data_IF_364478582362
#
_entry.id   IF_364478582362
#
_cell.length_a   1.000
_cell.length_b   1.000
_cell.length_c   1.000
_cell.angle_alpha   90.00
_cell.angle_beta   90.00
_cell.angle_gamma   90.00
#
_symmetry.space_group_name_H-M   'P 1'
#
loop_
_entity.id
_entity.type
_entity.pdbx_description
1 polymer ?
#
# COMPACT_ATOMS: atom_id res chain seq x y z
N UNK A 1 -24.87 -15.37 -7.92
CA UNK A 1 -23.05 -14.82 -7.82
C UNK A 1 -23.58 -13.42 -8.65
N UNK A 2 -24.08 -12.18 -8.01
CA UNK A 2 -24.19 -10.79 -8.86
C UNK A 2 -22.74 -10.92 -9.02
N UNK A 3 -21.65 -11.21 -10.00
CA UNK A 3 -20.46 -10.85 -10.37
C UNK A 3 -19.92 -9.62 -11.42
N UNK A 4 -19.82 -8.73 -10.48
CA UNK A 4 -19.34 -7.17 -10.89
C UNK A 4 -18.51 -7.37 -12.63
N UNK A 5 -19.10 -6.70 -13.69
CA UNK A 5 -18.47 -6.42 -14.68
C UNK A 5 -17.47 -5.92 -14.31
N UNK A 6 -15.54 -6.47 -15.16
CA UNK A 6 -15.13 -5.57 -15.35
C UNK A 6 -15.25 -3.96 -15.27
N UNK A 7 -16.00 -3.55 -15.97
CA UNK A 7 -16.13 -2.32 -15.24
C UNK A 7 -16.97 -1.44 -14.17
N UNK A 8 -18.00 -2.40 -14.15
CA UNK A 8 -18.14 -1.86 -12.32
C UNK A 8 -16.89 -2.35 -11.53
N UNK A 9 -16.02 -3.11 -11.85
CA UNK A 9 -14.63 -3.16 -10.99
C UNK A 9 -13.70 -2.03 -10.99
N UNK A 10 -13.58 -1.37 -12.20
CA UNK A 10 -13.11 -0.28 -12.68
C UNK A 10 -13.47 1.08 -11.84
N UNK A 11 -14.95 1.09 -12.19
CA UNK A 11 -16.06 2.27 -11.59
C UNK A 11 -15.55 1.99 -10.21
N UNK A 12 -15.53 1.04 -9.33
CA UNK A 12 -15.45 0.86 -8.15
C UNK A 12 -13.45 1.38 -6.97
N UNK A 13 -12.75 0.97 -8.41
CA UNK A 13 -11.25 1.26 -8.05
C UNK A 13 -11.52 2.98 -8.40
N UNK A 14 -11.74 3.16 -8.95
CA UNK A 14 -11.90 4.71 -9.40
C UNK A 14 -12.46 5.70 -8.39
N UNK A 15 -13.77 5.30 -8.16
CA UNK A 15 -14.64 5.55 -6.83
C UNK A 15 -14.06 5.62 -5.46
N UNK A 16 -12.85 4.88 -5.24
CA UNK A 16 -12.26 4.47 -4.20
C UNK A 16 -11.26 5.20 -3.92
N UNK A 17 -10.20 5.21 -5.16
CA UNK A 17 -9.25 6.65 -5.32
C UNK A 17 -9.13 7.51 -5.19
N UNK A 18 -10.47 8.23 -5.83
CA UNK A 18 -10.78 9.41 -5.73
C UNK A 18 -11.63 9.93 -4.32
N UNK A 19 -11.93 8.80 -3.41
CA UNK A 19 -12.73 9.32 -2.67
C UNK A 19 -11.69 9.47 -1.34
N UNK A 20 -10.58 8.53 -1.62
CA UNK A 20 -9.05 8.56 -0.60
C UNK A 20 -8.45 9.55 -0.94
N UNK A 21 -8.28 10.21 -2.20
CA UNK A 21 -7.47 11.43 -2.45
C UNK A 21 -8.06 12.89 -2.06
N UNK A 22 -9.69 12.83 -2.15
CA UNK A 22 -10.29 14.00 -1.32
C UNK A 22 -10.40 13.93 0.44
N UNK A 23 -10.12 12.72 0.73
CA UNK A 23 -9.99 12.56 2.27
C UNK A 23 -8.83 13.02 2.95
N UNK A 24 -7.95 12.28 2.16
CA UNK A 24 -6.90 12.15 3.08
C UNK A 24 -5.59 13.63 2.49
N UNK A 25 -6.07 13.74 1.34
CA UNK A 25 -5.46 14.70 0.49
C UNK A 25 -4.19 14.35 -0.06
N UNK A 26 -3.10 14.84 -0.60
CA UNK A 26 -1.64 14.32 -1.67
C UNK A 26 -0.99 14.29 -0.32
N UNK A 27 -1.20 13.44 1.21
CA UNK A 27 -0.60 13.02 1.95
C UNK A 27 0.25 11.63 1.79
N UNK A 28 1.29 11.06 2.34
CA UNK A 28 1.94 10.21 2.49
C UNK A 28 1.22 8.85 2.91
N UNK A 29 0.04 9.04 3.64
CA UNK A 29 -1.04 8.36 3.70
C UNK A 29 -2.04 7.69 2.91
N UNK A 30 -1.94 9.14 1.83
CA UNK A 30 -2.97 8.39 0.46
C UNK A 30 -2.07 7.75 -0.41
N UNK A 31 -0.78 7.91 -0.63
CA UNK A 31 -0.22 7.24 -1.16
C UNK A 31 -0.02 5.70 -1.07
N UNK A 32 0.41 5.30 0.13
CA UNK A 32 0.76 4.17 0.85
C UNK A 32 -0.86 3.67 0.37
N UNK A 33 -1.75 4.31 0.47
CA UNK A 33 -2.82 3.33 0.39
C UNK A 33 -3.10 3.25 -1.13
N UNK A 34 -3.19 4.23 -2.00
CA UNK A 34 -2.91 4.02 -3.29
C UNK A 34 -1.93 3.07 -4.16
N UNK A 35 -0.25 2.73 -3.54
CA UNK A 35 0.01 2.01 -3.89
C UNK A 35 0.14 0.65 -3.68
N UNK A 36 -0.96 0.46 -2.53
CA UNK A 36 -1.47 -0.67 -2.41
C UNK A 36 -2.55 -1.37 -2.07
N UNK A 37 -3.56 -0.65 -3.07
CA UNK A 37 -5.00 -1.08 -3.45
C UNK A 37 -5.01 -0.61 -4.63
N UNK A 38 -4.03 0.34 -5.76
CA UNK A 38 -4.41 1.43 -7.07
C UNK A 38 -3.79 0.25 -7.61
N UNK A 39 -4.32 0.55 -8.90
CA UNK A 39 -3.55 -0.61 -9.88
C UNK A 39 -3.15 0.27 -11.44
N UNK A 40 -1.96 -0.37 -12.29
CA UNK A 40 -1.54 0.33 -13.10
C UNK A 40 -0.40 1.37 -12.53
N UNK A 41 -0.40 2.57 -13.73
CA UNK A 41 0.65 3.60 -13.24
C UNK A 41 0.36 4.18 -11.95
N UNK A 42 -1.00 4.22 -11.42
CA UNK A 42 -1.48 4.92 -10.30
C UNK A 42 -1.07 4.68 -8.84
N UNK A 43 -0.89 3.47 -9.28
CA UNK A 43 -0.16 2.57 -7.98
C UNK A 43 1.13 2.75 -7.98
N UNK A 44 2.15 2.69 -9.02
CA UNK A 44 3.65 3.10 -9.68
C UNK A 44 3.71 4.19 -8.91
N UNK A 45 3.17 5.46 -9.76
CA UNK A 45 3.31 6.75 -9.02
C UNK A 45 3.52 7.01 -7.37
N UNK A 46 2.12 6.02 -6.72
CA UNK A 46 2.15 6.55 -5.88
C UNK A 46 2.90 5.39 -5.02
N UNK A 47 3.80 4.24 -5.20
CA UNK A 47 5.19 3.70 -4.71
C UNK A 47 6.43 4.48 -4.40
N UNK A 48 6.27 4.91 -5.73
CA UNK A 48 7.44 5.74 -6.23
C UNK A 48 7.36 7.07 -4.97
N UNK A 49 6.45 7.66 -4.99
CA UNK A 49 6.21 8.86 -3.76
C UNK A 49 6.55 8.17 -2.58
N UNK A 50 6.33 7.24 -1.73
CA UNK A 50 6.72 6.51 -0.87
C UNK A 50 8.02 5.93 -0.52
N UNK A 51 8.46 5.41 -1.82
CA UNK A 51 10.05 5.29 -1.86
C UNK A 51 10.84 6.82 -1.55
N UNK A 52 10.43 8.06 -2.54
CA UNK A 52 11.05 9.06 -2.30
C UNK A 52 11.17 9.67 -0.95
N UNK A 53 9.95 9.52 0.02
CA UNK A 53 9.77 9.84 1.12
C UNK A 53 10.78 9.42 2.34
N UNK A 54 10.29 7.81 1.83
CA UNK A 54 11.70 7.32 3.10
C UNK A 54 12.72 7.23 2.49
N UNK A 55 13.48 7.63 1.50
CA UNK A 55 15.30 7.99 1.50
C UNK A 55 14.77 8.91 0.34
N UNK A 56 15.23 10.41 0.95
CA UNK A 56 14.94 11.54 0.50
C UNK A 56 16.23 11.97 -0.52
N UNK A 57 17.42 11.34 0.51
CA UNK A 57 18.36 11.56 -0.69
C UNK A 57 19.44 10.43 -1.40
N UNK A 58 19.00 9.82 -1.43
CA UNK A 58 19.40 9.23 -2.31
C UNK A 58 18.70 9.41 -4.05
N UNK A 59 20.01 9.61 -4.69
CA UNK A 59 20.32 10.16 -6.14
C UNK A 59 19.19 9.16 -7.06
N UNK A 60 18.77 9.75 -7.87
CA UNK A 60 17.93 9.51 -8.54
C UNK A 60 17.96 8.31 -9.44
N UNK A 61 19.35 8.31 -10.24
CA UNK A 61 19.78 6.92 -10.86
C UNK A 61 20.70 6.07 -10.18
N UNK A 62 20.70 6.40 -8.69
CA UNK A 62 21.35 5.40 -7.81
C UNK A 62 20.69 4.25 -7.88
N UNK A 63 21.78 3.06 -7.55
CA UNK A 63 21.58 1.36 -7.09
C UNK A 63 20.84 1.80 -5.80
N UNK A 64 21.16 2.77 -4.74
CA UNK A 64 20.46 3.10 -3.87
C UNK A 64 18.89 3.47 -4.02
N UNK A 65 18.41 3.98 -4.94
CA UNK A 65 17.34 4.39 -4.96
C UNK A 65 16.39 3.12 -6.16
N UNK A 66 17.18 2.69 -6.77
CA UNK A 66 16.44 1.31 -7.47
C UNK A 66 16.00 0.03 -6.38
N UNK A 67 16.96 0.13 -5.27
CA UNK A 67 16.60 -0.99 -4.09
C UNK A 67 15.95 -0.30 -3.78
N UNK A 68 15.99 1.30 -3.12
CA UNK A 68 14.33 1.81 -2.07
C UNK A 68 13.12 1.32 -3.03
N UNK A 69 12.93 1.85 -4.35
CA UNK A 69 11.58 1.80 -5.18
C UNK A 69 11.04 0.30 -5.22
N UNK A 70 11.98 -0.90 -5.51
CA UNK A 70 11.61 -2.57 -5.13
C UNK A 70 11.69 -2.66 -4.02
N UNK A 71 12.11 -2.32 -3.09
CA UNK A 71 12.11 -2.75 -1.73
C UNK A 71 10.47 -2.24 -1.40
N UNK A 72 10.18 -0.99 -1.71
CA UNK A 72 8.84 -0.54 -1.43
C UNK A 72 7.78 -0.94 -1.90
N UNK A 73 8.21 -1.34 -3.19
CA UNK A 73 7.46 -2.01 -4.21
C UNK A 73 7.08 -3.60 -3.63
N UNK A 74 8.10 -4.32 -2.98
CA UNK A 74 7.88 -5.66 -2.58
C UNK A 74 6.86 -5.34 -0.98
N UNK A 75 6.97 -4.27 -0.67
CA UNK A 75 6.47 -4.44 1.06
C UNK A 75 4.90 -3.93 0.37
N UNK A 76 4.28 -3.42 -0.39
CA UNK A 76 3.78 -2.23 -0.52
C UNK A 76 2.11 -3.89 -1.31
N UNK A 77 3.38 -4.84 -2.35
CA UNK A 77 2.67 -5.20 -3.65
C UNK A 77 2.99 -6.68 -3.45
N UNK A 78 4.04 -7.01 -2.25
CA UNK A 78 4.78 -8.71 -2.16
C UNK A 78 5.49 -9.04 -3.52
N UNK A 79 5.90 -7.82 -4.14
CA UNK A 79 6.54 -8.67 -5.32
C UNK A 79 7.92 -7.04 -5.89
N UNK A 80 8.40 -6.99 -5.56
CA UNK A 80 9.69 -8.64 -6.60
C UNK A 80 9.82 -8.81 -4.64
N UNK A 81 10.11 -10.47 -4.98
CA UNK A 81 10.57 -11.33 -3.38
C UNK A 81 12.18 -10.47 -3.33
N UNK A 82 12.42 -10.41 -2.01
CA UNK A 82 13.22 -10.08 -1.39
C UNK A 82 14.77 -11.16 -1.10
N UNK A 83 14.40 -12.41 -1.67
CA UNK A 83 15.79 -13.18 -2.39
C UNK A 83 16.09 -12.80 -3.81
N UNK A 84 15.26 -12.01 -4.53
CA UNK A 84 15.52 -11.69 -5.61
C UNK A 84 16.62 -10.15 -5.50
N UNK A 85 16.10 -9.47 -4.40
CA UNK A 85 16.57 -7.91 -4.71
C UNK A 85 18.19 -8.42 -4.04
N UNK A 86 17.93 -9.65 -3.43
CA UNK A 86 19.67 -10.10 -2.78
C UNK A 86 20.54 -10.02 -4.06
N UNK A 87 19.74 -10.85 -4.79
CA UNK A 87 20.10 -11.50 -5.96
C UNK A 87 21.16 -10.24 -6.90
N UNK A 88 19.89 -9.58 -6.87
CA UNK A 88 20.18 -8.52 -8.14
C UNK A 88 21.19 -7.26 -7.44
N UNK A 89 21.42 -7.10 -6.03
CA UNK A 89 21.75 -6.04 -5.93
C UNK A 89 23.16 -6.73 -5.16
N UNK A 90 23.48 -8.13 -5.20
CA UNK A 90 24.82 -8.62 -4.57
C UNK A 90 25.25 -8.10 -3.71
N UNK A 91 23.54 -8.23 -2.23
CA UNK A 91 23.59 -7.95 -1.13
C UNK A 91 23.69 -8.89 -0.34
N UNK A 92 24.08 -9.21 0.79
CA UNK A 92 23.60 -10.15 2.26
C UNK A 92 21.97 -10.19 2.18
N UNK A 93 21.35 -11.22 2.22
CA UNK A 93 19.60 -11.40 2.53
C UNK A 93 19.52 -11.00 3.76
N UNK A 94 19.99 -10.70 4.73
CA UNK A 94 19.87 -9.95 6.26
C UNK A 94 19.61 -8.18 6.30
N UNK A 95 20.91 -7.65 5.16
CA UNK A 95 20.78 -6.33 5.24
C UNK A 95 19.40 -5.75 4.43
N UNK A 96 18.98 -7.05 3.28
CA UNK A 96 17.58 -6.73 2.64
C UNK A 96 16.67 -6.59 3.76
N UNK A 97 16.40 -7.64 4.35
CA UNK A 97 15.91 -7.80 5.53
C UNK A 97 15.29 -6.96 6.65
N UNK A 98 16.92 -6.30 7.00
CA UNK A 98 16.72 -5.37 7.70
C UNK A 98 16.26 -4.06 7.29
N UNK A 99 16.70 -3.75 6.32
CA UNK A 99 16.30 -2.30 5.37
C UNK A 99 14.96 -2.49 5.14
N UNK A 100 14.01 -3.52 4.66
CA UNK A 100 13.00 -3.71 4.50
C UNK A 100 11.80 -4.01 5.23
N UNK A 101 12.33 -4.61 6.72
CA UNK A 101 12.08 -4.47 8.16
C UNK A 101 11.44 -2.85 9.13
N UNK A 102 13.05 -1.97 8.17
CA UNK A 102 12.88 -0.83 8.88
C UNK A 102 11.48 0.16 7.94
N UNK A 103 11.70 -0.02 7.13
CA UNK A 103 10.26 0.48 6.03
C UNK A 103 8.91 0.28 5.69
N UNK A 104 9.06 -1.13 6.52
CA UNK A 104 7.68 -1.90 6.51
C UNK A 104 7.07 -1.22 7.66
N UNK A 105 7.82 -0.85 9.34
CA UNK A 105 7.76 -0.24 10.33
C UNK A 105 6.88 1.17 10.05
N UNK A 106 7.36 1.72 9.19
CA UNK A 106 7.54 3.39 9.22
C UNK A 106 6.24 3.67 7.97
N UNK A 107 5.93 2.69 6.92
CA UNK A 107 4.90 2.10 5.94
C UNK A 107 3.18 1.87 7.00
N UNK A 108 3.55 0.67 7.75
CA UNK A 108 2.39 0.50 8.33
C UNK A 108 1.81 1.37 9.68
N UNK A 109 2.80 2.17 10.12
CA UNK A 109 2.00 3.33 11.32
C UNK A 109 1.79 4.54 9.78
N UNK A 110 1.92 5.08 8.81
CA UNK A 110 1.41 6.28 7.76
C UNK A 110 -0.07 5.54 7.07
N UNK A 111 0.14 3.61 7.05
CA UNK A 111 -1.00 2.76 6.53
C UNK A 111 -2.23 3.01 7.58
N UNK A 112 -2.02 3.08 8.94
CA UNK A 112 -2.45 2.66 10.29
C UNK A 112 -3.43 4.14 10.37
N UNK A 113 -2.30 5.29 10.43
CA UNK A 113 -2.96 6.70 10.45
C UNK A 113 -4.06 7.06 9.28
N UNK A 114 -3.71 6.46 8.20
CA UNK A 114 -4.72 6.85 6.94
C UNK A 114 -5.94 6.28 6.81
N UNK A 115 -5.95 4.71 7.06
CA UNK A 115 -6.88 4.15 7.52
C UNK A 115 -8.10 4.66 8.71
N UNK A 116 -7.18 5.17 9.77
CA UNK A 116 -8.09 5.44 10.75
C UNK A 116 -8.78 7.10 10.69
N UNK A 117 -8.03 8.28 9.83
CA UNK A 117 -8.67 9.10 9.35
C UNK A 117 -9.35 8.81 7.95
N UNK A 118 -9.39 7.88 7.31
CA UNK A 118 -10.19 7.19 6.23
C UNK A 118 -11.67 6.93 7.19
N UNK A 119 -11.68 6.41 8.30
CA UNK A 119 -12.72 5.65 9.27
C UNK A 119 -13.41 6.50 9.55
N UNK A 120 -13.04 7.72 10.19
CA UNK A 120 -13.93 9.12 11.00
C UNK A 120 -14.53 10.02 9.56
N UNK A 121 -13.85 10.23 8.79
CA UNK A 121 -14.62 10.80 7.53
C UNK A 121 -15.33 10.10 7.01
N UNK A 122 -15.81 8.56 6.82
CA UNK A 122 -16.66 8.34 5.92
C UNK A 122 -17.89 7.53 6.92
N UNK A 123 -17.54 7.85 8.43
CA UNK A 123 -18.32 7.73 9.28
C UNK A 123 -19.61 9.35 9.20
N UNK A 124 -18.39 10.15 9.49
CA UNK A 124 -19.03 11.84 9.68
C UNK A 124 -19.55 11.92 8.02
N UNK A 125 -19.42 11.73 6.96
CA UNK A 125 -20.00 11.26 5.83
C UNK A 125 -21.10 9.93 5.46
N UNK A 126 -22.09 9.71 6.87
CA UNK A 126 -22.88 8.84 6.71
C UNK A 126 -22.55 7.49 5.69
N UNK A 127 -21.51 7.09 5.33
CA UNK A 127 -21.16 5.85 4.41
C UNK A 127 -21.07 4.95 5.78
N UNK A 128 -20.69 5.06 6.84
CA UNK A 128 -20.32 3.70 7.93
C UNK A 128 -21.37 4.11 9.09
N UNK A 129 -22.12 3.00 9.28
CA UNK A 129 -23.01 3.15 10.12
C UNK A 129 -21.98 2.04 11.07
N UNK A 130 -21.95 2.44 12.74
CA UNK A 130 -21.21 1.90 13.53
C UNK A 130 -21.26 0.14 13.66
N UNK A 131 -22.94 -0.35 13.13
CA UNK A 131 -22.62 -1.98 12.31
C UNK A 131 -21.74 -2.56 11.16
N UNK A 132 -21.73 -1.16 10.45
CA UNK A 132 -21.07 -1.45 8.94
C UNK A 132 -19.38 -1.61 9.13
N UNK A 133 -18.75 -0.44 10.38
CA UNK A 133 -17.51 -0.67 10.57
C UNK A 133 -16.99 -1.87 10.99
N UNK A 134 -17.63 -1.93 11.89
CA UNK A 134 -16.70 -3.75 12.08
C UNK A 134 -16.91 -4.68 11.45
N UNK A 135 -17.99 -4.92 10.75
CA UNK A 135 -17.99 -5.65 9.32
C UNK A 135 -17.36 -5.33 8.30
N UNK A 136 -16.79 -4.04 8.55
CA UNK A 136 -15.61 -4.03 7.17
C UNK A 136 -14.29 -4.28 7.77
N UNK A 137 -14.01 -3.74 9.38
CA UNK A 137 -12.91 -4.24 9.91
C UNK A 137 -12.49 -5.81 10.10
N UNK A 138 -13.78 -6.48 10.12
CA UNK A 138 -13.75 -7.97 9.92
C UNK A 138 -13.61 -8.24 8.57
N UNK A 139 -13.85 -7.76 7.92
CA UNK A 139 -13.87 -8.34 6.48
C UNK A 139 -12.21 -8.11 5.52
N UNK A 140 -11.68 -6.87 5.82
CA UNK A 140 -10.33 -6.44 5.84
C UNK A 140 -9.39 -7.18 6.30
N UNK A 141 -9.47 -7.60 7.84
CA UNK A 141 -8.97 -8.63 8.89
C UNK A 141 -9.04 -10.06 8.11
N UNK A 142 -10.39 -10.71 7.48
CA UNK A 142 -10.40 -12.19 7.11
C UNK A 142 -9.49 -11.87 5.77
N UNK A 143 -9.72 -10.49 4.77
CA UNK A 143 -8.61 -10.66 3.71
C UNK A 143 -7.30 -10.78 3.90
N UNK A 144 -6.96 -10.13 5.01
CA UNK A 144 -5.16 -10.60 5.08
C UNK A 144 -4.82 -11.22 5.55
N UNK A 145 -6.15 -12.19 6.19
CA UNK A 145 -5.72 -13.39 6.46
C UNK A 145 -5.53 -14.42 5.63
N UNK A 146 -6.63 -14.40 4.82
CA UNK A 146 -6.67 -15.38 3.39
C UNK A 146 -5.59 -14.92 2.55
N UNK A 147 -5.24 -13.82 2.22
CA UNK A 147 -3.87 -13.29 1.62
C UNK A 147 -2.61 -13.76 2.41
N UNK A 148 -2.42 -14.40 3.72
CA UNK A 148 -1.35 -15.00 4.05
C UNK A 148 -1.79 -16.02 4.05
N UNK A 149 -2.90 -16.95 4.36
CA UNK A 149 -3.03 -18.37 4.03
C UNK A 149 -2.89 -19.19 2.35
N UNK A 150 -2.86 -18.43 1.53
CA UNK A 150 -2.92 -18.69 -0.30
C UNK A 150 -1.17 -18.38 -0.67
N UNK A 151 -0.64 -18.16 0.61
CA UNK A 151 1.23 -17.75 -0.14
C UNK A 151 1.76 -19.19 0.84
N UNK A 152 1.59 -20.30 1.50
CA UNK A 152 1.62 -21.14 1.82
C UNK A 152 2.24 -22.55 0.58
#
# INVERSE_FOLDING_TARGET
MTGLTPHDWHAQAVFITNLLARTLGDGIGFHVLRAQYGSGEDGAVSARRVSLWLNPEAAEESRERELTDLLVTNILRGTPRLRRLSDLFDLPYSAIQRAGSAYRILIEAKRRAALGRLDIRMRDAGYLSDQKAVRIATAIEGMEQAMHASSC
#
